data_IF_021800911455
#
_entry.id   IF_021800911455
#
_cell.length_a   1.000
_cell.length_b   1.000
_cell.length_c   1.000
_cell.angle_alpha   90.00
_cell.angle_beta   90.00
_cell.angle_gamma   90.00
#
_symmetry.space_group_name_H-M   'P 1'
#
loop_
_entity.id
_entity.type
_entity.pdbx_description
1 polymer ?
#
# COMPACT_ATOMS: atom_id res chain seq x y z
N UNK A 1 12.39 30.82 -28.26
CA UNK A 1 13.14 30.41 -27.13
C UNK A 1 13.76 29.75 -26.96
N UNK A 2 15.76 29.70 -26.15
CA UNK A 2 16.72 28.97 -26.83
C UNK A 2 16.51 28.11 -25.23
N UNK A 3 16.70 26.70 -26.15
CA UNK A 3 16.95 25.28 -25.32
C UNK A 3 17.64 26.11 -23.91
N UNK A 4 17.60 25.37 -22.02
CA UNK A 4 18.28 25.23 -21.38
C UNK A 4 19.07 24.40 -21.59
N UNK A 5 20.54 24.67 -21.02
CA UNK A 5 21.86 23.86 -21.07
C UNK A 5 21.48 22.60 -20.38
N UNK A 6 21.62 21.73 -21.25
CA UNK A 6 21.89 20.08 -20.30
C UNK A 6 22.98 20.08 -19.60
N UNK A 7 22.72 19.58 -18.07
CA UNK A 7 23.72 20.08 -17.23
C UNK A 7 23.98 18.46 -16.68
N UNK A 8 25.21 17.76 -16.85
CA UNK A 8 24.70 15.90 -16.33
C UNK A 8 25.14 16.18 -15.23
N UNK A 9 24.63 15.75 -14.14
CA UNK A 9 25.20 15.87 -12.88
C UNK A 9 26.54 14.52 -13.05
N UNK A 10 27.64 15.56 -12.00
CA UNK A 10 28.80 14.35 -12.02
C UNK A 10 28.85 13.39 -10.85
N UNK A 11 27.34 13.87 -9.86
CA UNK A 11 28.03 13.17 -8.56
C UNK A 11 26.01 13.27 -8.75
N UNK A 12 25.50 11.97 -7.75
CA UNK A 12 24.15 11.62 -7.80
C UNK A 12 24.58 11.44 -5.93
N UNK A 13 24.34 12.51 -5.13
CA UNK A 13 24.05 11.53 -3.28
C UNK A 13 22.58 11.01 -3.38
N UNK A 14 22.89 9.98 -2.69
CA UNK A 14 21.63 8.80 -2.49
C UNK A 14 21.53 8.66 -0.72
N UNK A 15 20.99 9.01 -0.52
CA UNK A 15 20.64 9.56 0.95
C UNK A 15 20.42 7.75 1.16
N UNK A 16 20.98 7.65 2.61
CA UNK A 16 21.00 6.41 3.32
C UNK A 16 19.61 6.81 4.46
N UNK A 17 19.21 5.18 4.38
CA UNK A 17 18.61 5.02 5.48
C UNK A 17 19.10 4.45 6.84
N UNK A 18 18.59 4.95 7.94
CA UNK A 18 19.33 5.37 8.84
C UNK A 18 17.93 3.67 9.60
N UNK A 19 18.83 3.28 10.20
CA UNK A 19 18.07 1.69 10.68
C UNK A 19 17.66 1.99 12.45
N UNK A 20 16.27 1.83 12.61
CA UNK A 20 16.19 1.54 14.21
C UNK A 20 15.37 0.10 14.55
N UNK A 21 15.80 0.07 15.68
CA UNK A 21 14.90 -1.04 16.03
C UNK A 21 14.14 -0.29 17.27
N UNK A 22 12.68 -0.74 16.86
CA UNK A 22 12.00 -0.44 17.94
C UNK A 22 11.83 -1.44 19.30
N UNK A 23 11.01 -0.74 20.36
CA UNK A 23 10.84 -1.82 21.43
C UNK A 23 10.44 -2.98 21.49
N UNK A 24 9.53 -3.39 20.13
CA UNK A 24 8.96 -5.07 19.91
C UNK A 24 9.54 -5.77 19.16
N UNK A 25 11.21 -4.78 18.69
CA UNK A 25 11.86 -5.93 17.77
C UNK A 25 11.49 -5.46 16.25
N UNK A 26 10.43 -4.97 16.48
CA UNK A 26 10.37 -4.34 14.61
C UNK A 26 11.57 -3.24 14.11
N UNK A 27 12.13 -3.28 12.73
CA UNK A 27 12.72 -2.28 12.83
C UNK A 27 12.12 -1.21 11.55
N UNK A 28 12.78 -0.22 11.89
CA UNK A 28 12.20 1.08 11.39
C UNK A 28 13.70 1.80 10.47
N UNK A 29 13.07 2.21 9.12
CA UNK A 29 14.34 2.89 8.70
C UNK A 29 13.52 3.99 8.54
N UNK A 30 14.65 4.85 8.26
CA UNK A 30 14.16 6.56 8.25
C UNK A 30 15.42 6.69 6.96
N UNK A 31 14.56 7.81 6.03
CA UNK A 31 15.17 8.94 5.51
C UNK A 31 14.92 9.84 5.52
N UNK A 32 15.81 10.66 6.44
CA UNK A 32 15.27 11.91 7.05
C UNK A 32 15.65 13.14 5.68
N UNK A 33 14.47 13.70 5.66
CA UNK A 33 14.76 14.88 4.16
C UNK A 33 14.32 16.36 4.79
N UNK A 34 14.79 17.18 5.05
CA UNK A 34 14.63 18.55 5.47
C UNK A 34 13.95 19.39 4.49
N UNK A 35 14.19 18.80 3.02
CA UNK A 35 13.59 19.90 1.68
C UNK A 35 12.10 19.66 1.75
N UNK A 36 11.40 19.21 2.59
CA UNK A 36 9.82 18.81 2.14
C UNK A 36 9.20 18.75 3.61
N UNK A 37 7.89 19.68 3.44
CA UNK A 37 7.05 19.55 4.80
C UNK A 37 5.95 17.95 4.41
N UNK A 38 6.29 17.17 3.82
CA UNK A 38 5.87 15.92 4.39
C UNK A 38 6.99 14.63 4.32
N UNK A 39 6.12 13.58 4.51
CA UNK A 39 6.02 12.29 4.93
C UNK A 39 5.21 11.34 4.32
N UNK A 40 5.87 9.98 3.95
CA UNK A 40 5.47 9.02 4.18
C UNK A 40 6.02 8.01 5.13
N UNK A 41 5.35 7.48 5.24
CA UNK A 41 5.53 6.19 6.21
C UNK A 41 4.32 4.58 5.76
N UNK A 42 5.35 3.60 5.82
CA UNK A 42 5.14 1.98 5.21
C UNK A 42 5.18 1.02 6.28
N UNK A 43 4.69 0.51 6.36
CA UNK A 43 4.06 -0.76 7.24
C UNK A 43 4.20 -1.72 5.93
N UNK A 44 5.30 -2.82 6.45
CA UNK A 44 5.52 -3.78 5.60
C UNK A 44 5.49 -4.96 6.23
N UNK A 45 4.63 -5.53 5.43
CA UNK A 45 4.17 -6.85 5.89
C UNK A 45 4.01 -8.28 5.41
N UNK A 46 4.99 -9.37 6.03
CA UNK A 46 5.51 -10.40 5.02
C UNK A 46 4.17 -11.58 4.49
N UNK A 47 2.63 -11.01 3.92
CA UNK A 47 1.63 -11.51 3.88
C UNK A 47 1.61 -10.94 2.26
N UNK A 48 2.44 -11.69 1.60
CA UNK A 48 1.95 -11.63 -0.23
C UNK A 48 1.13 -12.64 -1.21
N UNK A 49 0.67 -12.18 -1.97
CA UNK A 49 0.37 -13.28 -2.43
C UNK A 49 0.73 -14.63 -2.39
N UNK A 50 1.66 -15.15 -2.32
CA UNK A 50 2.45 -16.25 -2.11
C UNK A 50 1.94 -17.01 -0.61
N UNK A 51 1.61 -16.51 0.08
CA UNK A 51 1.26 -16.75 1.75
C UNK A 51 -0.09 -17.00 1.67
N UNK A 52 -0.53 -16.50 0.82
CA UNK A 52 -2.58 -16.42 0.98
C UNK A 52 -3.07 -17.76 0.92
N UNK A 53 -4.01 -18.48 1.39
CA UNK A 53 -4.51 -19.66 1.77
C UNK A 53 -5.61 -19.49 0.51
N UNK A 54 -5.76 -18.51 -0.24
CA UNK A 54 -7.23 -18.94 -0.76
C UNK A 54 -7.00 -17.44 -2.18
N UNK A 55 -7.21 -18.28 -3.31
CA UNK A 55 -7.28 -17.01 -4.40
C UNK A 55 -7.55 -15.70 -3.72
N UNK A 56 -6.67 -14.45 -4.13
CA UNK A 56 -6.82 -12.74 -3.40
C UNK A 56 -6.91 -12.61 -2.35
N UNK A 57 -6.96 -13.65 -1.41
CA UNK A 57 -7.19 -13.33 0.01
C UNK A 57 -5.97 -11.87 0.16
N UNK A 58 -5.00 -11.90 0.21
CA UNK A 58 -4.13 -10.95 0.49
C UNK A 58 -4.51 -9.52 0.36
N UNK A 59 -5.00 -9.54 -1.05
CA UNK A 59 -4.99 -8.25 -1.99
C UNK A 59 -7.03 -7.85 -1.38
N UNK A 60 -7.81 -8.83 -0.68
CA UNK A 60 -9.11 -8.47 -0.17
C UNK A 60 -8.78 -8.18 0.96
N UNK A 61 -8.03 -8.59 2.15
CA UNK A 61 -7.97 -8.23 3.32
C UNK A 61 -6.93 -6.94 3.43
N UNK A 62 -6.27 -6.75 2.72
CA UNK A 62 -5.59 -5.03 2.50
C UNK A 62 -6.38 -4.17 2.04
N UNK A 63 -6.73 -4.64 1.12
CA UNK A 63 -7.92 -3.20 0.16
C UNK A 63 -8.94 -3.09 1.60
N UNK A 64 -9.69 -4.46 2.25
CA UNK A 64 -10.77 -4.05 2.92
C UNK A 64 -10.15 -3.51 4.35
N UNK A 65 -9.21 -2.86 4.64
CA UNK A 65 -8.26 -2.59 5.92
C UNK A 65 -9.12 -1.20 6.21
N UNK A 66 -9.52 0.00 4.77
CA UNK A 66 -9.91 1.00 5.27
C UNK A 66 -11.27 1.26 5.11
N UNK A 67 -12.05 0.06 4.91
CA UNK A 67 -14.03 -0.27 5.14
C UNK A 67 -14.34 -0.20 6.46
N UNK A 68 -13.94 -0.30 7.57
CA UNK A 68 -13.87 0.03 8.54
C UNK A 68 -12.91 -0.30 9.80
N UNK A 69 -12.91 0.48 11.07
CA UNK A 69 -12.66 0.00 12.28
C UNK A 69 -13.68 -0.01 13.39
N UNK A 70 -13.07 -0.50 14.68
CA UNK A 70 -13.70 -0.44 15.75
C UNK A 70 -14.89 0.73 15.76
N UNK A 71 -13.97 1.99 16.20
CA UNK A 71 -14.41 3.21 16.44
C UNK A 71 -14.60 4.09 15.13
N UNK A 72 -14.20 3.50 13.87
CA UNK A 72 -14.13 4.28 12.88
C UNK A 72 -14.85 3.47 11.57
N UNK A 73 -16.18 4.00 11.63
CA UNK A 73 -17.11 3.75 10.15
C UNK A 73 -15.91 4.09 8.59
N UNK A 74 -15.58 3.59 7.24
CA UNK A 74 -14.93 3.92 6.07
C UNK A 74 -15.46 5.47 5.74
N UNK A 75 -16.28 5.84 6.29
CA UNK A 75 -16.70 7.24 5.89
C UNK A 75 -15.50 8.13 6.44
N UNK A 76 -15.76 7.80 8.02
CA UNK A 76 -15.29 9.12 9.07
C UNK A 76 -13.34 8.36 9.43
N UNK A 77 -13.10 7.48 8.55
CA UNK A 77 -11.49 6.91 8.07
C UNK A 77 -11.30 8.07 7.18
N UNK A 78 -11.61 8.04 5.74
CA UNK A 78 -12.03 9.04 4.97
C UNK A 78 -11.91 10.32 5.10
N UNK A 79 -12.80 10.91 5.86
CA UNK A 79 -13.20 12.15 6.01
C UNK A 79 -11.85 12.65 7.21
N UNK A 80 -11.25 11.88 8.01
CA UNK A 80 -10.08 12.22 8.81
C UNK A 80 -9.25 12.57 7.70
N UNK A 81 -8.78 11.52 7.09
CA UNK A 81 -7.48 11.44 6.10
C UNK A 81 -7.63 12.75 5.17
N UNK A 82 -8.73 13.13 4.86
CA UNK A 82 -9.12 14.07 3.83
C UNK A 82 -9.00 15.22 4.30
N UNK A 83 -8.86 15.40 5.73
CA UNK A 83 -9.57 17.10 6.56
C UNK A 83 -7.56 17.04 6.77
N UNK A 84 -6.89 16.09 7.23
CA UNK A 84 -5.30 16.16 6.84
C UNK A 84 -4.77 16.28 5.80
N UNK A 85 -5.56 16.13 4.48
CA UNK A 85 -4.73 15.89 3.09
C UNK A 85 -3.80 14.98 3.24
N UNK A 86 -4.18 14.07 3.93
CA UNK A 86 -3.25 12.53 4.37
C UNK A 86 -4.02 11.18 3.63
N UNK A 87 -2.82 10.71 2.83
CA UNK A 87 -3.31 9.77 1.51
C UNK A 87 -3.24 8.19 2.51
N UNK A 88 -3.94 7.35 2.10
CA UNK A 88 -4.07 6.13 2.27
C UNK A 88 -3.78 4.73 1.24
N UNK A 89 -2.81 4.16 0.79
CA UNK A 89 -2.13 3.65 0.14
C UNK A 89 -1.85 2.04 -0.01
N UNK A 90 -2.48 1.16 -0.66
CA UNK A 90 -2.01 -0.76 -0.36
C UNK A 90 -1.85 -0.92 -1.47
N UNK A 91 -0.72 -1.82 -1.49
CA UNK A 91 -0.01 -2.47 -2.54
C UNK A 91 0.39 -3.93 -1.93
N UNK A 92 0.36 -4.69 -2.58
CA UNK A 92 0.21 -6.28 -2.55
C UNK A 92 1.31 -6.65 -3.64
N UNK A 93 2.52 -7.41 -3.62
CA UNK A 93 2.45 -8.18 -3.83
C UNK A 93 2.77 -9.24 -3.74
N UNK A 94 4.04 -10.29 -4.31
CA UNK A 94 4.23 -11.98 -4.30
C UNK A 94 4.56 -12.01 -2.79
N UNK A 95 5.51 -11.01 -2.19
CA UNK A 95 6.08 -11.70 -0.67
C UNK A 95 5.47 -10.55 0.31
N UNK A 96 4.97 -9.36 0.32
CA UNK A 96 4.79 -8.47 1.07
C UNK A 96 3.71 -7.53 1.07
N UNK A 97 3.09 -7.50 1.51
CA UNK A 97 2.11 -6.40 1.44
C UNK A 97 2.23 -4.83 2.25
N UNK A 98 2.57 -3.61 1.54
CA UNK A 98 2.77 -2.76 1.67
C UNK A 98 1.50 -1.71 1.97
N UNK A 99 1.37 -1.05 3.07
CA UNK A 99 0.34 -0.11 3.92
C UNK A 99 1.07 0.81 4.03
N UNK A 100 0.83 2.02 3.29
CA UNK A 100 1.44 3.48 3.34
C UNK A 100 0.53 4.13 3.64
N UNK A 101 0.84 5.44 4.31
CA UNK A 101 0.31 6.76 4.99
C UNK A 101 1.39 7.44 4.23
N UNK A 102 0.80 9.14 3.39
CA UNK A 102 1.63 10.23 3.14
C UNK A 102 0.70 11.46 3.42
N UNK A 103 1.10 12.10 4.59
CA UNK A 103 0.70 13.42 5.21
C UNK A 103 1.57 14.52 5.03
N UNK A 104 1.34 15.85 5.54
CA UNK A 104 2.31 16.59 5.94
C UNK A 104 2.96 16.46 7.58
N UNK A 105 4.01 17.23 7.37
CA UNK A 105 4.56 16.41 8.72
C UNK A 105 3.87 17.11 10.24
N UNK A 106 3.34 18.05 9.88
CA UNK A 106 2.57 18.44 11.24
C UNK A 106 1.42 17.96 11.21
N UNK A 107 0.49 17.04 10.22
CA UNK A 107 -0.19 15.84 10.57
C UNK A 107 0.19 14.33 11.01
N UNK A 108 1.45 14.65 11.07
CA UNK A 108 1.96 12.56 11.51
C UNK A 108 0.93 11.91 12.17
N UNK A 109 0.97 12.64 13.76
CA UNK A 109 0.07 12.39 14.65
C UNK A 109 -0.96 11.89 14.14
N UNK A 110 -1.97 13.05 14.12
CA UNK A 110 -3.13 12.04 13.36
C UNK A 110 -3.76 11.41 12.42
N UNK A 111 -2.70 11.77 11.64
CA UNK A 111 -2.55 10.41 10.13
C UNK A 111 -2.27 8.90 11.47
N UNK A 112 -1.44 9.12 12.09
CA UNK A 112 -0.61 7.56 12.20
C UNK A 112 -2.06 6.95 13.37
N UNK A 113 -2.47 7.80 14.11
CA UNK A 113 -4.03 7.64 15.07
C UNK A 113 -5.25 6.77 14.22
N UNK A 114 -5.10 7.43 12.56
CA UNK A 114 -5.77 6.64 11.90
C UNK A 114 -5.13 5.30 11.16
N UNK A 115 -3.64 4.97 11.11
CA UNK A 115 -3.26 4.18 10.74
C UNK A 115 -3.25 2.91 11.96
N UNK A 116 -3.22 3.43 13.44
CA UNK A 116 -3.41 2.44 14.48
C UNK A 116 -4.48 1.92 14.38
N UNK A 117 -5.74 2.72 13.99
CA UNK A 117 -7.27 2.04 14.17
C UNK A 117 -7.38 1.31 12.89
N UNK A 118 -6.88 1.61 11.52
CA UNK A 118 -6.81 0.95 10.44
C UNK A 118 -6.13 -0.75 10.79
N UNK A 119 -5.31 -0.43 11.46
CA UNK A 119 -4.10 -1.90 11.49
C UNK A 119 -4.81 -2.51 12.65
N UNK A 120 -4.70 -2.15 13.97
CA UNK A 120 -5.21 -2.72 15.39
C UNK A 120 -6.47 -3.16 15.50
N UNK A 121 -7.12 -2.44 14.39
CA UNK A 121 -9.02 -2.91 15.51
C UNK A 121 -9.61 -2.88 13.67
N UNK A 122 -9.64 -3.70 12.45
CA UNK A 122 -10.09 -3.51 11.52
C UNK A 122 -11.33 -4.36 11.71
N UNK A 123 -12.09 -3.79 11.20
CA UNK A 123 -13.81 -4.53 10.73
C UNK A 123 -13.59 -4.91 8.86
N UNK A 124 -14.40 -5.86 8.81
CA UNK A 124 -14.29 -6.45 7.82
C UNK A 124 -15.76 -6.43 7.57
N UNK A 125 -16.88 -5.74 7.28
CA UNK A 125 -18.10 -5.68 7.27
C UNK A 125 -18.49 -6.85 5.50
N UNK A 126 -19.16 -7.79 5.75
CA UNK A 126 -19.82 -8.57 4.81
C UNK A 126 -20.29 -7.90 3.56
N UNK A 127 -21.26 -7.22 3.50
CA UNK A 127 -21.40 -6.26 2.47
C UNK A 127 -20.48 -5.35 2.03
N UNK A 128 -19.17 -5.00 2.19
CA UNK A 128 -18.45 -4.04 1.95
C UNK A 128 -17.24 -5.55 1.17
N UNK A 129 -17.13 -6.56 1.88
CA UNK A 129 -16.41 -7.69 1.02
C UNK A 129 -17.05 -8.39 -0.20
N UNK A 130 -18.22 -8.17 0.07
CA UNK A 130 -19.07 -8.53 -0.83
C UNK A 130 -19.16 -7.79 -2.09
N UNK A 131 -19.54 -6.71 -1.86
CA UNK A 131 -19.22 -5.52 -2.47
C UNK A 131 -17.75 -5.16 -3.69
N UNK A 132 -16.87 -5.59 -2.94
CA UNK A 132 -15.53 -6.08 -3.41
C UNK A 132 -15.00 -6.99 -4.09
N UNK A 133 -15.71 -7.84 -3.38
CA UNK A 133 -15.70 -9.16 -4.71
C UNK A 133 -16.13 -8.88 -6.08
N UNK A 134 -17.43 -8.59 -6.18
CA UNK A 134 -18.18 -8.29 -7.54
C UNK A 134 -17.64 -7.50 -8.25
N UNK A 135 -17.15 -6.59 -7.73
CA UNK A 135 -16.27 -5.21 -8.45
C UNK A 135 -14.41 -6.01 -8.89
N UNK A 136 -13.90 -6.92 -8.02
CA UNK A 136 -13.02 -7.52 -8.41
C UNK A 136 -13.25 -8.94 -9.12
N UNK A 137 -14.60 -9.37 -9.79
CA UNK A 137 -15.09 -10.58 -10.70
C UNK A 137 -15.31 -9.82 -11.92
N UNK A 138 -15.90 -8.93 -11.94
CA UNK A 138 -15.88 -7.17 -13.04
C UNK A 138 -14.37 -7.42 -13.89
N UNK A 139 -13.98 -6.73 -13.02
CA UNK A 139 -12.12 -6.11 -13.02
C UNK A 139 -11.38 -7.61 -14.19
N UNK A 140 -11.56 -8.51 -13.62
CA UNK A 140 -11.08 -9.71 -14.02
C UNK A 140 -11.61 -10.27 -15.70
N UNK A 141 -13.02 -10.29 -15.34
CA UNK A 141 -13.51 -10.58 -16.43
C UNK A 141 -13.03 -9.46 -17.59
N UNK A 142 -12.59 -8.09 -17.56
CA UNK A 142 -11.93 -7.21 -18.38
C UNK A 142 -10.70 -7.42 -18.62
N UNK A 143 -9.59 -7.57 -17.40
CA UNK A 143 -8.53 -7.76 -17.56
C UNK A 143 -8.39 -9.11 -18.52
N UNK A 144 -8.79 -10.47 -18.25
CA UNK A 144 -8.88 -11.71 -19.75
C UNK A 144 -9.30 -11.12 -20.75
N UNK A 145 -9.72 -10.26 -21.05
CA UNK A 145 -9.90 -10.02 -22.56
C UNK A 145 -8.92 -9.09 -23.29
N UNK A 146 -7.71 -9.23 -21.94
CA UNK A 146 -6.43 -8.11 -22.64
C UNK A 146 -5.39 -9.13 -22.92
N UNK A 147 -4.99 -9.24 -24.11
CA UNK A 147 -4.07 -10.35 -24.91
C UNK A 147 -2.52 -10.25 -23.72
N UNK A 148 -2.01 -8.80 -23.59
CA UNK A 148 -1.38 -9.16 -22.89
C UNK A 148 -0.96 -9.54 -20.87
N UNK A 149 -2.23 -9.32 -20.80
CA UNK A 149 -2.89 -10.08 -19.59
C UNK A 149 -2.77 -11.63 -19.83
N UNK A 150 -3.20 -12.12 -20.68
CA UNK A 150 -2.95 -13.63 -20.73
C UNK A 150 -1.70 -14.22 -21.02
N UNK A 151 -1.35 -13.38 -21.95
CA UNK A 151 0.04 -13.99 -22.49
C UNK A 151 0.99 -13.92 -20.83
N UNK A 152 1.08 -12.85 -20.19
CA UNK A 152 1.59 -12.98 -18.81
C UNK A 152 1.53 -14.11 -18.24
N UNK A 153 0.09 -14.91 -17.64
CA UNK A 153 -0.71 -16.12 -17.14
C UNK A 153 0.03 -17.15 -18.08
N UNK A 154 -0.13 -17.67 -18.88
CA UNK A 154 0.31 -18.43 -19.84
C UNK A 154 2.14 -18.74 -19.49
N UNK A 155 2.79 -17.70 -19.90
CA UNK A 155 4.46 -17.87 -19.70
C UNK A 155 4.21 -18.14 -18.22
N UNK A 156 3.76 -17.72 -17.42
CA UNK A 156 4.66 -17.96 -15.88
C UNK A 156 3.67 -19.46 -15.60
N UNK A 157 2.80 -19.87 -16.19
CA UNK A 157 2.09 -20.92 -15.76
C UNK A 157 3.06 -21.85 -16.44
N UNK A 158 4.02 -21.68 -18.04
CA UNK A 158 5.00 -22.66 -18.36
C UNK A 158 6.19 -22.49 -17.83
N UNK A 159 6.26 -21.72 -17.10
CA UNK A 159 8.04 -21.56 -16.15
C UNK A 159 7.60 -22.01 -14.95
N UNK A 160 6.51 -21.93 -14.67
CA UNK A 160 6.34 -22.52 -12.80
C UNK A 160 5.45 -23.43 -12.29
N UNK A 161 4.67 -23.97 -13.68
CA UNK A 161 3.31 -25.13 -13.08
C UNK A 161 4.07 -26.47 -12.57
N UNK A 162 5.19 -26.56 -12.63
CA UNK A 162 5.42 -28.27 -12.24
C UNK A 162 6.51 -27.55 -10.97
N UNK A 163 6.02 -26.82 -10.45
CA UNK A 163 6.66 -26.22 -8.73
C UNK A 163 5.98 -26.38 -7.63
#
# INVERSE_FOLDING_TARGET
MKQPPLITPREVDVPRAQRHTLPNGASLYAIPSDDFEVLRFTFVFRAGSALQHAPFAASATANMLSEGSRDMTARQIAERLDFHGSYFEVNVDRDYVYISFSSLSKFFGPTLEVAEQILLQPLFPEDELRAYCEKRKQTLTIERRKVDTVVREIFAEALFADR
#
